data_IF_615985661057
#
_entry.id   IF_615985661057
#
_cell.length_a   1.000
_cell.length_b   1.000
_cell.length_c   1.000
_cell.angle_alpha   90.00
_cell.angle_beta   90.00
_cell.angle_gamma   90.00
#
_symmetry.space_group_name_H-M   'P 1'
#
loop_
_entity.id
_entity.type
_entity.pdbx_description
1 polymer ?
#
# COMPACT_ATOMS: atom_id res chain seq x y z
N UNK A 1 7.75 29.44 3.33
CA UNK A 1 8.40 28.23 3.31
C UNK A 1 8.23 27.40 1.92
N UNK A 2 8.90 27.33 0.85
CA UNK A 2 8.57 26.38 -0.31
C UNK A 2 8.51 25.37 0.28
N UNK A 3 7.15 24.38 -0.76
CA UNK A 3 6.40 23.10 -0.60
C UNK A 3 8.22 22.19 -0.04
N UNK A 4 8.86 22.17 -0.75
CA UNK A 4 9.69 21.23 -0.95
C UNK A 4 10.67 21.32 0.97
N UNK A 5 10.74 22.71 1.30
CA UNK A 5 11.55 21.97 2.85
C UNK A 5 9.93 21.77 3.56
N UNK A 6 9.01 22.55 3.73
CA UNK A 6 7.57 21.64 4.26
C UNK A 6 7.86 20.04 4.28
N UNK A 7 8.20 20.10 3.14
CA UNK A 7 7.83 18.19 3.01
C UNK A 7 8.78 17.66 2.95
N UNK A 8 10.21 17.89 2.50
CA UNK A 8 11.26 17.28 3.23
C UNK A 8 11.10 17.19 5.22
N UNK A 9 10.87 18.14 5.89
CA UNK A 9 10.52 18.06 7.30
C UNK A 9 9.85 17.01 7.59
N UNK A 10 8.42 16.88 6.88
CA UNK A 10 7.44 16.05 6.90
C UNK A 10 7.64 14.52 6.64
N UNK A 11 8.86 14.23 5.91
CA UNK A 11 9.34 13.42 5.27
C UNK A 11 10.60 12.72 6.22
N UNK A 12 11.12 13.21 7.01
CA UNK A 12 11.60 13.02 8.46
C UNK A 12 10.95 12.61 9.52
N UNK A 13 9.83 13.44 9.58
CA UNK A 13 8.70 13.12 10.59
C UNK A 13 8.43 12.30 10.50
N UNK A 14 7.73 11.66 8.92
CA UNK A 14 7.10 10.32 8.07
C UNK A 14 8.16 8.78 9.04
N UNK A 15 9.09 9.24 8.83
CA UNK A 15 10.33 8.08 9.16
C UNK A 15 10.55 8.17 10.39
N UNK A 16 10.91 9.02 11.24
CA UNK A 16 11.08 8.58 12.39
C UNK A 16 9.60 8.08 13.08
N UNK A 17 8.54 8.70 13.30
CA UNK A 17 6.90 8.12 13.28
C UNK A 17 6.75 6.47 12.72
N UNK A 18 7.61 6.34 11.65
CA UNK A 18 7.40 4.77 11.14
C UNK A 18 8.36 3.74 11.92
N UNK A 19 9.31 4.38 12.02
CA UNK A 19 10.05 3.43 13.13
C UNK A 19 10.37 3.53 14.38
N UNK A 20 9.74 4.54 15.20
CA UNK A 20 9.20 4.76 16.79
C UNK A 20 8.41 3.74 17.10
N UNK A 21 6.98 3.78 16.04
CA UNK A 21 6.13 3.09 16.12
C UNK A 21 5.72 1.20 15.63
N UNK A 22 6.93 1.32 14.61
CA UNK A 22 7.62 -0.02 13.90
C UNK A 22 7.97 -0.83 15.24
N UNK A 23 8.85 -0.28 15.96
CA UNK A 23 9.41 -0.87 17.51
C UNK A 23 8.29 -1.56 18.22
N UNK A 24 7.60 -0.60 18.57
CA UNK A 24 6.53 -1.33 19.53
C UNK A 24 5.56 -1.84 19.27
N UNK A 25 4.84 -1.07 17.93
CA UNK A 25 3.85 -1.81 17.20
C UNK A 25 3.74 -3.53 17.26
N UNK A 26 5.24 -3.76 16.42
CA UNK A 26 5.52 -5.52 16.15
C UNK A 26 5.43 -6.33 17.23
N UNK A 27 6.43 -5.90 18.32
CA UNK A 27 6.16 -6.92 19.61
C UNK A 27 5.14 -6.57 20.10
N UNK A 28 3.87 -5.76 20.18
CA UNK A 28 2.44 -5.88 20.71
C UNK A 28 1.73 -6.61 19.66
N UNK A 29 1.68 -6.96 18.80
CA UNK A 29 1.15 -7.19 17.61
C UNK A 29 1.39 -9.13 17.88
N UNK A 30 2.45 -9.15 18.13
CA UNK A 30 3.29 -10.48 18.49
C UNK A 30 2.88 -11.27 20.01
N UNK A 31 2.55 -10.31 20.96
CA UNK A 31 1.84 -11.09 22.13
C UNK A 31 0.80 -10.87 22.21
N UNK A 32 -0.43 -10.59 21.44
CA UNK A 32 -1.97 -10.57 21.21
C UNK A 32 -2.12 -11.71 20.37
N UNK A 33 -2.13 -11.78 19.03
CA UNK A 33 -2.01 -13.06 18.19
C UNK A 33 -1.58 -14.25 18.03
N UNK A 34 0.13 -13.73 18.53
CA UNK A 34 0.75 -15.01 18.78
C UNK A 34 1.63 -15.11 17.64
N UNK A 35 2.43 -15.66 17.70
CA UNK A 35 3.63 -16.08 16.75
C UNK A 35 3.39 -16.87 15.23
N UNK A 36 2.54 -17.49 14.92
CA UNK A 36 1.85 -18.47 14.09
C UNK A 36 1.34 -17.13 13.35
N UNK A 37 0.16 -16.76 14.13
CA UNK A 37 -0.63 -15.72 12.80
C UNK A 37 0.13 -14.59 12.32
N UNK A 38 0.93 -14.24 13.00
CA UNK A 38 1.93 -12.81 12.61
C UNK A 38 2.92 -13.82 11.75
N UNK A 39 3.11 -14.92 11.45
CA UNK A 39 3.99 -15.43 10.57
C UNK A 39 3.21 -15.77 9.38
N UNK A 40 1.90 -15.80 9.40
CA UNK A 40 1.24 -15.94 8.32
C UNK A 40 0.93 -15.00 7.94
N UNK A 41 0.37 -13.91 8.58
CA UNK A 41 0.64 -12.61 8.27
C UNK A 41 1.67 -11.92 7.13
N UNK A 42 2.66 -12.05 8.23
CA UNK A 42 4.12 -11.57 7.17
C UNK A 42 4.50 -12.02 5.52
N UNK A 43 4.20 -13.69 5.54
CA UNK A 43 4.17 -14.55 4.44
C UNK A 43 3.40 -14.42 3.45
N UNK A 44 1.98 -14.04 3.67
CA UNK A 44 1.28 -13.44 2.75
C UNK A 44 1.75 -11.94 2.41
N UNK A 45 2.03 -11.40 3.44
CA UNK A 45 2.55 -10.17 3.16
C UNK A 45 3.54 -9.89 1.91
N UNK A 46 4.78 -10.39 1.99
CA UNK A 46 5.60 -11.08 1.02
C UNK A 46 5.10 -11.18 -0.34
N UNK A 47 4.38 -12.45 -0.37
CA UNK A 47 3.61 -12.51 -1.70
C UNK A 47 3.16 -11.51 -2.34
N UNK A 48 2.08 -10.77 -1.61
CA UNK A 48 1.47 -9.79 -2.33
C UNK A 48 2.79 -8.33 -2.36
N UNK A 49 3.72 -8.10 -1.79
CA UNK A 49 4.43 -7.44 -2.01
C UNK A 49 5.01 -7.53 -3.40
N UNK A 50 5.45 -9.10 -3.48
CA UNK A 50 5.91 -9.73 -5.12
C UNK A 50 4.84 -8.98 -5.69
N UNK A 51 3.67 -9.43 -5.71
CA UNK A 51 2.59 -8.94 -6.82
C UNK A 51 2.58 -7.58 -6.79
N UNK A 52 2.62 -6.72 -5.68
CA UNK A 52 2.85 -5.33 -5.73
C UNK A 52 3.80 -5.34 -7.07
N UNK A 53 4.70 -5.60 -7.32
CA UNK A 53 5.57 -4.84 -8.64
C UNK A 53 5.42 -4.61 -9.99
N UNK A 54 3.86 -5.74 -10.13
CA UNK A 54 2.95 -5.37 -11.59
C UNK A 54 2.57 -3.62 -11.77
N UNK A 55 2.76 -2.66 -10.25
CA UNK A 55 2.77 -1.42 -10.73
C UNK A 55 4.05 -0.75 -11.43
N UNK A 56 4.79 -1.67 -12.08
CA UNK A 56 6.14 -1.24 -12.88
C UNK A 56 6.69 0.27 -13.29
N UNK A 57 6.38 0.61 -11.77
CA UNK A 57 6.70 1.90 -11.43
C UNK A 57 6.25 3.06 -12.02
N UNK A 58 4.77 2.84 -12.50
CA UNK A 58 4.20 3.83 -13.02
C UNK A 58 3.55 5.10 -11.85
N UNK A 59 3.57 4.99 -10.96
CA UNK A 59 3.48 6.46 -9.89
C UNK A 59 4.62 7.23 -10.46
N UNK A 60 5.84 6.40 -10.67
CA UNK A 60 7.22 7.65 -10.82
C UNK A 60 6.88 8.27 -11.95
N UNK A 61 6.53 7.31 -13.34
CA UNK A 61 5.97 7.95 -14.19
C UNK A 61 5.15 9.14 -14.47
N UNK A 62 4.22 9.17 -13.86
CA UNK A 62 2.93 9.94 -13.04
C UNK A 62 3.92 11.83 -13.23
N UNK A 63 4.87 11.26 -12.00
CA UNK A 63 5.07 12.45 -11.48
C UNK A 63 5.78 12.93 -12.38
N UNK A 64 7.09 12.97 -12.94
CA UNK A 64 7.73 12.47 -14.10
C UNK A 64 6.86 13.42 -15.21
N UNK A 65 5.89 12.92 -15.99
CA UNK A 65 5.14 13.41 -16.72
C UNK A 65 4.23 14.44 -16.45
N UNK A 66 3.84 14.28 -15.24
CA UNK A 66 2.84 15.29 -15.27
C UNK A 66 3.76 17.23 -14.60
N UNK A 67 5.46 16.75 -14.51
CA UNK A 67 5.94 18.04 -14.45
C UNK A 67 6.26 18.24 -15.43
N UNK A 68 6.63 17.79 -16.16
CA UNK A 68 6.87 17.55 -17.86
C UNK A 68 5.89 18.60 -18.29
N UNK A 69 4.51 17.90 -18.40
CA UNK A 69 3.26 18.72 -19.12
C UNK A 69 3.16 20.13 -18.75
N UNK A 70 3.09 20.46 -16.96
CA UNK A 70 3.01 21.70 -16.82
C UNK A 70 4.38 22.41 -16.66
N UNK A 71 5.57 22.23 -17.29
CA UNK A 71 6.18 23.10 -17.57
C UNK A 71 5.89 23.70 -18.50
N UNK A 72 5.61 22.24 -19.60
CA UNK A 72 5.17 22.85 -21.34
C UNK A 72 3.82 23.56 -21.50
N UNK A 73 3.55 23.55 -20.28
CA UNK A 73 2.12 24.40 -20.13
C UNK A 73 0.67 23.81 -21.10
N UNK A 74 1.17 22.39 -21.26
CA UNK A 74 0.13 21.32 -21.93
C UNK A 74 -0.99 20.96 -21.35
N UNK A 75 -1.81 21.51 -20.81
CA UNK A 75 -3.09 20.85 -20.21
C UNK A 75 -3.20 19.45 -20.77
N UNK A 76 -3.83 20.05 -21.68
CA UNK A 76 -4.70 18.38 -23.09
C UNK A 76 -3.75 17.84 -22.75
N UNK A 77 -2.33 17.39 -23.39
CA UNK A 77 -1.37 16.62 -22.81
C UNK A 77 -1.36 15.71 -21.62
N UNK A 78 -1.65 16.54 -20.37
CA UNK A 78 -1.46 16.33 -19.42
C UNK A 78 -2.72 15.12 -18.82
N UNK A 79 -4.34 15.64 -19.45
CA UNK A 79 -5.31 15.08 -18.71
C UNK A 79 -5.30 13.67 -19.44
N UNK A 80 -5.04 14.15 -21.14
CA UNK A 80 -5.09 12.53 -21.90
C UNK A 80 -3.78 11.51 -21.22
N UNK A 81 -2.36 12.13 -20.69
CA UNK A 81 -1.67 11.16 -19.85
C UNK A 81 -2.09 10.20 -19.10
N UNK A 82 -2.72 11.30 -17.93
CA UNK A 82 -3.29 11.13 -16.97
C UNK A 82 -4.78 9.63 -17.35
N UNK A 83 -5.44 10.10 -18.26
CA UNK A 83 -6.70 9.29 -18.60
C UNK A 83 -5.88 8.07 -18.93
N UNK A 84 -5.03 7.56 -20.29
CA UNK A 84 -4.10 6.96 -20.29
C UNK A 84 -3.46 5.80 -19.23
N UNK A 85 -2.85 6.80 -18.21
CA UNK A 85 -2.14 5.92 -17.16
C UNK A 85 -3.62 5.29 -16.19
N UNK A 86 -4.88 5.78 -16.33
CA UNK A 86 -5.62 5.33 -14.91
C UNK A 86 -6.55 4.03 -16.14
N UNK A 87 -6.23 4.58 -17.28
CA UNK A 87 -6.86 2.61 -18.25
C UNK A 87 -5.65 1.72 -17.51
N UNK A 88 -4.42 2.20 -17.69
CA UNK A 88 -3.58 1.18 -18.24
C UNK A 88 -3.34 0.55 -15.89
N UNK A 89 -3.66 1.64 -14.88
CA UNK A 89 -3.67 0.80 -13.62
C UNK A 89 -5.01 -0.04 -14.04
N UNK A 90 -6.43 0.72 -14.29
CA UNK A 90 -7.82 -0.66 -14.26
C UNK A 90 -6.98 -1.70 -15.13
N UNK A 91 -6.36 -1.56 -16.28
CA UNK A 91 -5.98 -3.07 -16.89
C UNK A 91 -5.44 -4.04 -15.67
N UNK A 92 -3.94 -3.07 -15.03
CA UNK A 92 -3.08 -4.06 -14.22
C UNK A 92 -4.27 -4.67 -12.74
N UNK A 93 -4.82 -3.58 -12.70
CA UNK A 93 -5.87 -4.16 -11.24
C UNK A 93 -6.55 -5.46 -11.59
N UNK A 94 -7.25 -5.32 -12.92
CA UNK A 94 -8.14 -6.97 -13.51
C UNK A 94 -7.02 -7.80 -13.25
N UNK A 95 -5.89 -7.73 -13.68
CA UNK A 95 -5.11 -8.91 -14.07
C UNK A 95 -4.51 -9.53 -12.50
N UNK A 96 -4.19 -7.89 -11.05
CA UNK A 96 -3.93 -8.69 -10.32
C UNK A 96 -5.13 -9.41 -9.61
N UNK A 97 -6.10 -9.04 -10.09
CA UNK A 97 -7.28 -9.90 -9.42
C UNK A 97 -7.70 -10.95 -10.18
N UNK A 98 -7.22 -11.09 -11.30
CA UNK A 98 -7.29 -12.40 -11.85
C UNK A 98 -6.29 -13.31 -11.32
N UNK A 99 -4.62 -12.59 -11.14
CA UNK A 99 -4.13 -13.60 -10.34
C UNK A 99 -4.24 -13.97 -9.00
N UNK A 100 -4.75 -13.24 -8.40
CA UNK A 100 -5.24 -13.35 -6.98
C UNK A 100 -6.35 -14.35 -6.97
N UNK A 101 -7.52 -14.67 -7.84
CA UNK A 101 -7.90 -15.50 -7.26
C UNK A 101 -7.50 -17.11 -8.19
N UNK A 102 -6.41 -17.03 -9.19
CA UNK A 102 -6.28 -18.45 -9.75
C UNK A 102 -5.25 -18.64 -8.48
N UNK A 103 -4.26 -17.52 -7.69
CA UNK A 103 -3.67 -18.59 -6.73
C UNK A 103 -4.39 -19.07 -5.38
N UNK A 104 -5.35 -17.92 -5.28
CA UNK A 104 -6.01 -18.58 -3.96
C UNK A 104 -6.70 -19.98 -3.95
N UNK A 105 -7.14 -20.16 -5.32
CA UNK A 105 -7.61 -21.94 -5.50
C UNK A 105 -5.83 -22.82 -5.12
N UNK A 106 -5.04 -22.20 -5.26
CA UNK A 106 -3.64 -23.08 -4.86
C UNK A 106 -3.15 -22.82 -3.23
N UNK A 107 -3.96 -21.66 -2.52
CA UNK A 107 -2.69 -21.79 -1.11
C UNK A 107 -3.03 -22.87 -0.54
N UNK A 108 -3.67 -23.59 -0.28
CA UNK A 108 -3.81 -25.50 0.11
C UNK A 108 -2.74 -26.07 -0.11
N UNK A 109 -1.88 -26.31 -1.09
CA UNK A 109 -0.59 -26.70 -1.74
C UNK A 109 0.44 -25.76 -1.72
N UNK A 110 0.07 -24.64 -1.74
CA UNK A 110 1.92 -23.89 -1.90
C UNK A 110 2.18 -23.65 -0.67
N UNK A 111 1.24 -23.85 0.45
CA UNK A 111 1.62 -23.60 1.78
C UNK A 111 1.77 -24.90 2.71
N UNK A 112 2.64 -25.73 2.54
CA UNK A 112 2.62 -27.40 2.79
C UNK A 112 2.65 -27.23 4.28
N UNK A 113 3.45 -26.25 4.77
CA UNK A 113 3.98 -25.99 6.67
C UNK A 113 2.88 -25.62 7.12
N UNK A 114 1.84 -24.90 6.55
CA UNK A 114 0.71 -24.46 7.66
C UNK A 114 -0.52 -25.88 7.92
N UNK A 115 -1.21 -25.53 8.83
CA UNK A 115 -2.25 -27.08 9.28
C UNK A 115 -3.74 -26.12 8.42
N UNK A 116 -4.97 -26.93 8.71
CA UNK A 116 -5.76 -26.43 7.94
C UNK A 116 -6.11 -25.19 8.51
N UNK A 117 -6.05 -24.79 9.65
CA UNK A 117 -6.68 -23.26 10.93
C UNK A 117 -6.00 -22.38 10.06
N UNK A 118 -4.72 -22.38 9.85
CA UNK A 118 -3.30 -21.62 9.22
C UNK A 118 -4.02 -21.30 8.23
N UNK A 119 -4.18 -22.25 7.10
CA UNK A 119 -4.49 -21.94 5.96
C UNK A 119 -5.80 -21.34 5.47
N UNK A 120 -6.78 -21.22 6.64
CA UNK A 120 -8.15 -20.48 6.49
C UNK A 120 -7.40 -18.81 6.66
N UNK A 121 -6.80 -18.59 7.74
CA UNK A 121 -6.29 -17.47 8.07
C UNK A 121 -5.77 -17.02 6.52
N UNK A 122 -4.56 -17.73 6.55
CA UNK A 122 -3.94 -16.91 5.21
C UNK A 122 -4.87 -16.87 3.91
N UNK A 123 -5.90 -17.55 3.95
CA UNK A 123 -6.45 -17.24 2.73
C UNK A 123 -7.05 -15.96 3.24
N UNK A 124 -8.11 -15.72 4.10
CA UNK A 124 -8.51 -14.19 5.03
C UNK A 124 -7.67 -13.45 4.57
N UNK A 125 -6.05 -13.22 5.20
CA UNK A 125 -5.37 -12.27 4.86
C UNK A 125 -5.24 -11.93 3.51
N UNK A 126 -4.88 -12.90 2.60
CA UNK A 126 -4.81 -13.09 1.16
C UNK A 126 -5.68 -11.92 0.42
N UNK A 127 -7.32 -12.39 0.67
CA UNK A 127 -8.28 -12.19 -0.21
C UNK A 127 -8.06 -10.10 0.63
N UNK A 128 -8.12 -9.95 1.80
CA UNK A 128 -7.99 -8.60 2.31
C UNK A 128 -6.88 -7.72 1.60
N UNK A 129 -5.47 -8.18 1.43
CA UNK A 129 -4.38 -7.55 0.95
C UNK A 129 -4.72 -7.92 -0.65
N UNK A 130 -4.80 -8.66 -1.67
CA UNK A 130 -5.14 -8.51 -2.74
C UNK A 130 -6.32 -7.03 -3.34
N UNK A 131 -7.93 -7.07 -1.67
CA UNK A 131 -8.50 -6.17 -2.36
C UNK A 131 -7.76 -4.65 -1.87
N UNK A 132 -7.06 -5.11 -1.42
CA UNK A 132 -5.81 -3.37 -0.70
C UNK A 132 -5.18 -3.46 -2.19
N UNK A 133 -4.72 -4.05 -2.38
CA UNK A 133 -3.89 -3.83 -3.70
C UNK A 133 -4.21 -2.85 -4.97
N UNK A 134 -5.31 -3.58 -4.93
CA UNK A 134 -6.42 -3.40 -5.90
C UNK A 134 -7.11 -1.74 -6.13
N UNK A 135 -6.90 -1.56 -4.70
CA UNK A 135 -7.54 -0.14 -4.61
C UNK A 135 -6.49 0.67 -4.48
N UNK A 136 -4.97 0.77 -4.20
CA UNK A 136 -3.72 1.20 -3.92
C UNK A 136 -3.41 1.67 -4.94
N UNK A 137 -3.30 0.51 -6.40
CA UNK A 137 -2.56 0.71 -7.49
C UNK A 137 -3.07 2.23 -8.27
N UNK A 138 -4.62 2.05 -8.48
CA UNK A 138 -4.91 3.32 -9.34
C UNK A 138 -4.39 4.59 -8.26
N UNK A 139 -5.02 4.54 -7.01
CA UNK A 139 -4.62 5.42 -6.10
C UNK A 139 -3.15 5.93 -6.63
N UNK A 140 -2.25 5.83 -6.26
CA UNK A 140 -1.20 5.65 -6.94
C UNK A 140 -0.83 6.98 -7.45
N UNK A 141 -1.73 6.85 -8.29
CA UNK A 141 -1.41 8.64 -9.68
C UNK A 141 -2.42 9.65 -9.11
N UNK A 142 -2.69 9.19 -8.26
CA UNK A 142 -3.67 10.98 -7.38
C UNK A 142 -2.65 11.24 -6.59
N UNK A 143 -1.25 10.60 -6.14
CA UNK A 143 -0.32 11.38 -5.12
C UNK A 143 0.85 11.65 -6.56
N UNK A 144 1.01 10.17 -7.40
CA UNK A 144 2.08 10.94 -8.30
C UNK A 144 1.63 12.41 -8.75
N UNK A 145 0.36 12.86 -9.34
CA UNK A 145 0.08 14.06 -9.77
C UNK A 145 0.28 15.32 -8.77
N UNK A 146 -0.47 15.24 -7.69
CA UNK A 146 0.43 16.01 -6.01
C UNK A 146 1.74 16.09 -6.13
N UNK A 147 2.53 15.32 -6.30
CA UNK A 147 4.31 15.40 -6.32
C UNK A 147 4.46 16.08 -7.85
N UNK A 148 3.78 15.78 -8.98
CA UNK A 148 4.49 16.41 -10.37
C UNK A 148 4.10 18.16 -10.05
N UNK A 149 2.70 18.24 -9.63
CA UNK A 149 3.01 19.71 -9.12
C UNK A 149 3.35 20.37 -8.01
N UNK A 150 4.47 18.99 -7.33
CA UNK A 150 5.31 20.13 -6.23
C UNK A 150 4.43 20.41 -4.85
N UNK A 151 3.12 19.73 -4.33
CA UNK A 151 2.52 19.74 -3.83
C UNK A 151 2.78 19.08 -2.46
N UNK A 152 4.01 19.02 -2.14
CA UNK A 152 4.45 17.76 -0.95
C UNK A 152 3.42 17.42 0.10
N UNK A 153 3.27 18.39 0.76
CA UNK A 153 2.89 19.20 1.88
C UNK A 153 1.13 17.68 2.31
N UNK A 154 0.34 18.10 0.88
CA UNK A 154 -0.95 17.43 1.03
C UNK A 154 -0.99 15.77 1.31
N UNK A 155 -0.16 15.31 0.22
CA UNK A 155 -0.12 13.69 0.48
C UNK A 155 1.07 13.31 1.14
N UNK A 156 1.79 13.87 1.94
CA UNK A 156 2.69 13.68 2.85
C UNK A 156 1.83 13.78 4.82
N UNK A 157 0.98 14.93 4.40
CA UNK A 157 0.16 14.56 6.05
C UNK A 157 -0.82 14.15 5.75
N UNK A 158 -1.40 13.65 4.29
CA UNK A 158 -2.62 12.49 4.50
C UNK A 158 -2.02 11.24 4.83
N UNK A 159 -0.65 10.96 4.68
CA UNK A 159 -0.13 9.70 4.99
C UNK A 159 0.39 9.39 6.43
N UNK A 160 0.73 10.74 6.84
CA UNK A 160 0.93 10.97 8.55
C UNK A 160 -0.51 10.37 9.00
N UNK A 161 -1.42 10.85 8.81
CA UNK A 161 -2.92 10.61 9.56
C UNK A 161 -3.14 9.12 9.26
N UNK A 162 -3.65 8.82 7.95
CA UNK A 162 -3.43 7.76 8.00
C UNK A 162 -2.81 6.60 8.69
N UNK A 163 -1.51 6.38 8.81
CA UNK A 163 -0.31 5.55 9.59
C UNK A 163 -0.80 5.78 10.91
N UNK A 164 -1.11 7.08 11.88
CA UNK A 164 -1.78 7.28 12.76
C UNK A 164 -3.04 6.69 13.50
N UNK A 165 -3.85 7.00 12.54
CA UNK A 165 -5.14 6.35 12.52
C UNK A 165 -4.94 4.63 12.46
N UNK A 166 -4.22 4.10 11.47
CA UNK A 166 -4.05 2.59 11.62
C UNK A 166 -3.54 2.11 12.58
N UNK A 167 -2.33 2.75 13.28
CA UNK A 167 -1.87 1.91 14.48
C UNK A 167 -2.80 2.37 15.69
N UNK A 168 -3.75 3.48 16.09
CA UNK A 168 -5.12 3.59 16.63
C UNK A 168 -6.15 2.43 16.32
N UNK A 169 -5.94 2.16 15.55
CA UNK A 169 -7.20 0.62 15.17
C UNK A 169 -6.58 -0.58 15.13
N UNK A 170 -5.27 -0.49 15.01
CA UNK A 170 -4.76 -1.61 15.45
C UNK A 170 -4.57 -1.99 16.83
N UNK A 171 -4.28 -1.49 17.62
CA UNK A 171 -4.16 -0.80 19.36
C UNK A 171 -5.12 -1.28 19.27
N UNK A 172 -6.35 -0.38 19.05
CA UNK A 172 -7.65 -0.95 19.49
C UNK A 172 -8.55 -1.83 19.66
N UNK A 173 -8.06 -2.27 18.48
CA UNK A 173 -9.15 -3.95 17.82
C UNK A 173 -8.34 -4.94 18.85
N UNK A 174 -7.10 -5.15 19.25
CA UNK A 174 -6.39 -5.86 19.58
C UNK A 174 -6.34 -5.89 20.85
N UNK A 175 -6.76 -4.51 21.50
CA UNK A 175 -7.02 -4.68 23.17
C UNK A 175 -8.39 -4.92 23.29
N UNK A 176 -9.54 -5.15 22.58
CA UNK A 176 -10.89 -5.21 22.82
C UNK A 176 -10.93 -6.68 22.48
N UNK A 177 -10.02 -7.96 21.87
CA UNK A 177 -10.13 -9.22 21.88
C UNK A 177 -10.28 -9.75 20.29
N UNK A 178 -9.69 -8.45 19.54
CA UNK A 178 -9.37 -8.91 17.93
C UNK A 178 -8.54 -9.96 17.38
N UNK A 179 -8.93 -11.12 16.56
CA UNK A 179 -7.95 -12.02 16.11
C UNK A 179 -8.39 -12.16 14.72
N UNK A 180 -7.11 -12.75 14.05
CA UNK A 180 -6.94 -12.63 12.35
C UNK A 180 -8.21 -13.99 12.10
#
# INVERSE_FOLDING_TARGET
>A
MSQLKKGAALNYITIFLTNAVGLFITPFILNHIGKSEYGIYTTIGALIGTISLLDLGLNNTVVRFVAKYKAEKDRKGEENFLATTMIIYGIISVLVIIIGVAFYGHIDNYFTKMNAEEIEIAKTIFILLIFNLVINLPGGTLRGVCFGYEKFVFPKTVNIIRYILRTITIVAVLSLGGKL
#
